data_IF_293119388894
#
_entry.id   IF_293119388894
#
_cell.length_a   1.000
_cell.length_b   1.000
_cell.length_c   1.000
_cell.angle_alpha   90.00
_cell.angle_beta   90.00
_cell.angle_gamma   90.00
#
_symmetry.space_group_name_H-M   'P 1'
#
loop_
_entity.id
_entity.type
_entity.pdbx_description
1 polymer ?
#
# COMPACT_ATOMS: atom_id res chain seq x y z
N UNK A 1 -2.08 4.10 10.52
CA UNK A 1 -2.19 2.81 9.35
C UNK A 1 -3.21 2.94 8.71
N UNK A 2 -4.43 3.25 9.49
CA UNK A 2 -5.81 2.62 8.56
C UNK A 2 -6.32 3.72 7.70
N UNK A 3 -6.07 5.35 7.98
CA UNK A 3 -6.87 6.20 7.08
C UNK A 3 -6.28 5.88 5.91
N UNK A 4 -4.79 5.74 5.49
CA UNK A 4 -4.68 5.24 4.27
C UNK A 4 -5.19 4.46 2.88
N UNK A 5 -5.53 3.34 4.07
CA UNK A 5 -6.54 2.19 3.51
C UNK A 5 -8.06 2.44 3.15
N UNK A 6 -8.48 3.53 3.52
CA UNK A 6 -9.98 4.31 3.47
C UNK A 6 -9.78 4.80 1.77
N UNK A 7 -8.73 5.28 1.74
CA UNK A 7 -8.26 5.81 0.26
C UNK A 7 -8.00 4.97 -0.35
N UNK A 8 -7.32 3.81 -0.31
CA UNK A 8 -6.76 2.80 -1.54
C UNK A 8 -8.48 2.12 -1.63
N UNK A 9 -9.21 1.82 -0.54
CA UNK A 9 -10.57 1.08 -0.73
C UNK A 9 -11.33 1.98 -1.91
N UNK A 10 -11.48 3.25 -1.99
CA UNK A 10 -12.40 3.90 -2.53
C UNK A 10 -11.81 3.75 -4.15
N UNK A 11 -10.33 4.19 -4.50
CA UNK A 11 -9.89 3.26 -6.04
C UNK A 11 -9.99 2.40 -6.24
N UNK A 12 -9.92 0.69 -5.33
CA UNK A 12 -9.91 -0.29 -5.64
C UNK A 12 -11.58 -0.79 -5.47
N UNK A 13 -12.32 -0.24 -4.98
CA UNK A 13 -13.92 -0.39 -4.80
C UNK A 13 -14.52 -0.56 -6.43
N UNK A 14 -14.30 0.24 -7.52
CA UNK A 14 -14.94 0.38 -8.56
C UNK A 14 -14.55 -1.21 -9.50
N UNK A 15 -13.22 -1.57 -9.23
CA UNK A 15 -12.68 -2.77 -10.21
C UNK A 15 -12.94 -4.03 -9.31
N UNK A 16 -13.27 -3.54 -8.12
CA UNK A 16 -13.53 -5.03 -7.94
C UNK A 16 -14.84 -5.33 -7.95
N UNK A 17 -15.83 -4.12 -7.86
CA UNK A 17 -17.39 -4.80 -8.29
C UNK A 17 -17.41 -5.23 -9.51
N UNK A 18 -16.69 -4.94 -10.51
CA UNK A 18 -16.70 -5.12 -11.72
C UNK A 18 -15.92 -6.33 -12.13
N UNK A 19 -15.06 -6.79 -11.56
CA UNK A 19 -14.91 -8.29 -11.30
C UNK A 19 -16.13 -9.40 -10.61
N UNK A 20 -16.80 -8.91 -10.17
CA UNK A 20 -17.69 -9.59 -9.77
C UNK A 20 -18.08 -9.60 -8.40
N UNK A 21 -17.16 -9.04 -7.24
CA UNK A 21 -16.37 -9.01 -6.39
C UNK A 21 -17.66 -7.66 -5.47
N UNK A 22 -17.87 -8.17 -4.18
CA UNK A 22 -18.35 -7.29 -2.99
C UNK A 22 -17.56 -5.86 -2.23
N UNK A 23 -18.05 -4.72 -2.22
CA UNK A 23 -17.41 -3.77 -1.64
C UNK A 23 -16.92 -4.32 0.01
N UNK A 24 -17.37 -5.18 0.63
CA UNK A 24 -16.93 -6.02 1.96
C UNK A 24 -15.18 -6.85 1.40
N UNK A 25 -15.30 -7.46 0.15
CA UNK A 25 -14.53 -8.02 -0.38
C UNK A 25 -13.20 -6.86 -0.78
N UNK A 26 -13.26 -5.92 -0.97
CA UNK A 26 -12.54 -4.94 -1.24
C UNK A 26 -12.17 -4.22 0.29
N UNK A 27 -12.87 -4.24 1.13
CA UNK A 27 -12.08 -3.79 2.43
C UNK A 27 -11.50 -4.52 3.04
N UNK A 28 -12.14 -5.65 3.07
CA UNK A 28 -11.14 -7.65 3.62
C UNK A 28 -9.63 -7.37 2.36
N UNK A 29 -9.21 -6.86 1.78
CA UNK A 29 -8.09 -6.87 0.34
C UNK A 29 -7.11 -5.62 1.09
N UNK A 30 -8.03 -4.09 1.27
CA UNK A 30 -7.26 -3.21 1.36
C UNK A 30 -6.99 -3.36 3.12
N UNK A 31 -8.03 -3.36 3.79
CA UNK A 31 -7.41 -3.29 5.42
C UNK A 31 -6.98 -4.60 5.87
N UNK A 32 -7.44 -5.43 5.60
CA UNK A 32 -6.94 -6.56 6.36
C UNK A 32 -5.41 -6.94 5.98
N UNK A 33 -5.34 -6.46 4.43
CA UNK A 33 -4.08 -6.94 3.89
C UNK A 33 -2.93 -5.50 4.95
N UNK A 34 -3.31 -4.34 4.51
CA UNK A 34 -2.27 -3.42 5.50
C UNK A 34 -2.42 -3.72 6.94
N UNK A 35 -3.15 -4.06 7.73
CA UNK A 35 -3.23 -4.49 9.58
C UNK A 35 -1.97 -5.61 9.42
N UNK A 36 -2.58 -6.90 8.86
CA UNK A 36 -1.52 -7.63 8.76
C UNK A 36 -0.08 -7.53 8.57
N UNK A 37 0.10 -6.64 7.22
CA UNK A 37 1.28 -6.49 7.20
C UNK A 37 2.17 -5.46 7.86
N UNK A 38 1.14 -4.78 8.53
CA UNK A 38 1.64 -3.75 9.77
C UNK A 38 2.11 -4.72 11.01
N UNK A 39 1.28 -5.34 11.51
CA UNK A 39 1.38 -6.13 12.54
C UNK A 39 2.78 -7.18 12.52
N UNK A 40 2.51 -7.74 11.28
CA UNK A 40 3.70 -8.90 11.36
C UNK A 40 5.09 -8.39 10.68
N UNK A 41 5.39 -7.13 10.36
CA UNK A 41 6.45 -6.76 9.77
C UNK A 41 7.66 -6.86 10.68
N UNK A 42 8.70 -8.13 9.91
CA UNK A 42 10.41 -8.25 10.49
C UNK A 42 11.13 -7.29 10.33
N UNK A 43 10.93 -6.38 10.09
CA UNK A 43 11.98 -4.97 9.07
C UNK A 43 11.49 -3.71 9.41
N UNK A 44 10.00 -3.66 10.39
CA UNK A 44 9.41 -2.89 10.43
C UNK A 44 10.45 -1.69 11.02
N UNK A 45 10.80 -0.46 10.53
CA UNK A 45 11.39 0.84 11.07
C UNK A 45 10.93 1.21 12.10
N UNK A 46 10.20 1.42 12.44
CA UNK A 46 9.52 2.36 12.72
C UNK A 46 8.94 1.63 14.36
N UNK A 47 8.93 0.44 14.05
CA UNK A 47 8.19 -0.49 15.88
C UNK A 47 9.78 -1.27 15.81
N UNK A 48 10.24 -2.10 15.05
CA UNK A 48 11.04 -3.06 15.56
C UNK A 48 12.09 -2.95 15.46
N UNK A 49 13.15 -1.97 14.29
CA UNK A 49 14.05 -1.24 14.59
C UNK A 49 14.38 -0.26 15.39
N UNK A 50 13.49 0.55 15.95
CA UNK A 50 13.60 1.30 16.81
C UNK A 50 13.56 0.73 18.41
N UNK A 51 12.83 -0.41 18.72
CA UNK A 51 13.02 -1.22 20.00
C UNK A 51 14.66 -2.14 19.92
N UNK A 52 14.45 -2.78 18.91
CA UNK A 52 16.29 -3.31 19.10
C UNK A 52 17.13 -2.20 19.02
N UNK A 53 17.09 -0.74 18.62
CA UNK A 53 17.89 0.02 18.96
C UNK A 53 17.79 0.33 20.71
N UNK A 54 16.60 0.61 21.23
CA UNK A 54 16.40 0.95 22.53
C UNK A 54 17.18 -0.50 23.52
N UNK A 55 16.70 -1.59 22.92
CA UNK A 55 17.49 -2.82 23.56
C UNK A 55 18.63 -3.31 23.60
N UNK A 56 19.52 -2.29 22.66
CA UNK A 56 20.85 -2.56 22.56
C UNK A 56 21.50 -4.35 21.79
N UNK A 57 20.22 -4.51 21.39
CA UNK A 57 20.64 -6.04 20.26
C UNK A 57 20.52 -5.26 18.97
N UNK A 58 21.10 -6.38 18.00
CA UNK A 58 21.88 -5.56 16.63
C UNK A 58 20.17 -5.89 15.46
N UNK A 59 20.14 -4.91 14.83
CA UNK A 59 19.37 -4.54 14.08
C UNK A 59 19.07 -6.49 13.10
N UNK A 60 17.58 -6.48 12.77
CA UNK A 60 17.32 -7.78 12.38
C UNK A 60 17.77 -8.89 13.24
N UNK A 61 17.92 -9.16 14.27
CA UNK A 61 18.12 -10.29 15.22
C UNK A 61 17.08 -10.49 15.71
N UNK A 62 16.44 -11.92 15.11
CA UNK A 62 15.34 -12.82 15.31
C UNK A 62 14.72 -12.56 14.08
N UNK A 63 15.07 -12.32 12.97
CA UNK A 63 14.42 -12.10 11.48
C UNK A 63 13.91 -13.28 11.25
N UNK A 64 14.48 -14.51 11.54
CA UNK A 64 13.98 -15.92 10.77
C UNK A 64 12.78 -16.28 11.50
N UNK A 65 12.14 -16.24 12.65
CA UNK A 65 10.91 -16.08 13.58
C UNK A 65 10.10 -15.02 12.83
N UNK A 66 10.29 -14.12 12.94
CA UNK A 66 9.38 -12.88 12.16
C UNK A 66 8.88 -12.93 11.18
N UNK A 67 9.93 -13.88 10.29
CA UNK A 67 9.36 -14.15 8.39
C UNK A 67 8.75 -14.96 8.82
N UNK A 68 8.73 -16.30 9.55
CA UNK A 68 7.71 -17.15 9.56
C UNK A 68 6.37 -16.60 9.97
N UNK A 69 6.35 -15.86 10.82
CA UNK A 69 5.05 -15.33 11.44
C UNK A 69 4.45 -14.51 10.33
N UNK A 70 5.12 -13.86 9.89
CA UNK A 70 4.74 -13.00 8.44
C UNK A 70 4.20 -14.13 7.56
N UNK A 71 4.99 -15.04 7.44
CA UNK A 71 4.11 -15.66 6.37
C UNK A 71 2.82 -16.32 6.54
N UNK A 72 3.07 -16.74 7.72
CA UNK A 72 2.34 -17.48 8.12
C UNK A 72 0.44 -16.66 8.62
N UNK A 73 0.68 -15.72 9.01
CA UNK A 73 -0.40 -14.80 9.05
C UNK A 73 -0.81 -13.73 7.91
N UNK A 74 -0.06 -13.78 7.11
CA UNK A 74 -0.22 -13.37 5.43
C UNK A 74 -1.03 -14.44 4.93
N UNK A 75 -0.80 -15.61 5.08
CA UNK A 75 -1.39 -16.86 4.36
C UNK A 75 -2.89 -17.33 5.03
N UNK A 76 -2.79 -17.14 5.99
CA UNK A 76 -4.31 -17.06 6.90
C UNK A 76 -5.30 -16.07 6.53
N UNK A 77 -4.63 -14.80 6.25
CA UNK A 77 -5.41 -13.50 5.51
C UNK A 77 -5.76 -13.94 4.34
N UNK A 78 -5.05 -14.44 3.54
CA UNK A 78 -4.68 -14.94 2.27
C UNK A 78 -6.15 -15.63 2.42
N UNK A 79 -6.21 -16.50 2.69
CA UNK A 79 -6.79 -18.13 2.76
C UNK A 79 -8.19 -17.18 2.89
N UNK A 80 -8.22 -16.99 4.01
CA UNK A 80 -9.66 -16.03 4.57
C UNK A 80 -10.42 -15.50 3.80
N UNK A 81 -9.59 -14.82 3.12
CA UNK A 81 -10.27 -13.40 2.00
C UNK A 81 -10.47 -14.27 0.50
N UNK A 82 -10.19 -15.30 0.24
CA UNK A 82 -9.67 -15.87 -0.84
C UNK A 82 -11.14 -17.11 -0.94
N UNK A 83 -11.48 -17.51 0.59
CA UNK A 83 -12.69 -18.04 0.72
C UNK A 83 -13.87 -17.11 0.96
N UNK A 84 -13.78 -16.26 1.45
CA UNK A 84 -14.69 -15.04 1.54
C UNK A 84 -15.38 -14.46 0.14
N UNK A 85 -14.21 -14.58 -0.55
CA UNK A 85 -14.23 -13.64 -2.02
C UNK A 85 -14.71 -14.90 -3.31
N UNK A 86 -14.77 -16.02 -3.07
CA UNK A 86 -15.25 -17.43 -3.67
C UNK A 86 -16.65 -17.33 -3.13
N UNK A 87 -16.91 -17.02 -2.08
CA UNK A 87 -18.36 -17.35 -1.71
C UNK A 87 -19.24 -16.09 -2.33
N UNK A 88 -18.80 -14.94 -2.45
CA UNK A 88 -19.41 -14.12 -2.69
C UNK A 88 -19.54 -14.13 -4.82
N UNK A 89 -18.30 -14.80 -4.71
CA UNK A 89 -18.76 -14.71 -6.41
C UNK A 89 -19.62 -16.14 -6.57
N UNK A 90 -19.82 -16.63 -6.05
CA UNK A 90 -20.43 -18.29 -6.66
C UNK A 90 -21.98 -17.29 -6.03
N UNK A 91 -22.28 -16.65 -4.69
CA UNK A 91 -23.88 -16.14 -4.49
C UNK A 91 -24.14 -14.87 -4.74
N UNK A 92 -24.08 -13.94 -5.43
CA UNK A 92 -24.10 -12.26 -4.91
C UNK A 92 -24.84 -11.47 -4.46
N UNK A 93 -26.15 -12.77 -3.72
CA UNK A 93 -27.26 -12.53 -2.71
C UNK A 93 -26.85 -12.86 -1.52
N UNK A 94 -25.86 -13.42 -1.12
CA UNK A 94 -25.08 -13.33 0.23
C UNK A 94 -24.18 -12.18 0.47
N UNK A 95 -24.28 -11.13 -0.63
CA UNK A 95 -23.45 -10.07 0.07
C UNK A 95 -24.95 -8.68 0.61
N UNK A 96 -24.81 -8.94 1.93
CA UNK A 96 -25.14 -7.67 2.80
C UNK A 96 -25.22 -6.21 1.83
N UNK A 97 -24.41 -6.33 0.87
CA UNK A 97 -24.13 -4.75 0.45
C UNK A 97 -24.56 -4.31 -1.11
N UNK A 98 -25.63 -5.25 -1.60
CA UNK A 98 -26.08 -5.85 -2.66
C UNK A 98 -26.87 -4.46 -3.48
N UNK A 99 -27.51 -3.51 -2.92
CA UNK A 99 -27.84 -2.09 -3.09
C UNK A 99 -26.62 -1.02 -2.86
N UNK A 100 -25.99 -0.81 -2.08
CA UNK A 100 -25.07 -0.03 -2.09
C UNK A 100 -23.36 -0.24 -3.17
N UNK A 101 -23.85 -1.27 -3.41
CA UNK A 101 -22.85 -1.85 -4.70
C UNK A 101 -23.49 -1.51 -5.92
N UNK A 102 -24.93 -1.22 -6.08
CA UNK A 102 -25.33 -0.46 -7.05
C UNK A 102 -24.96 0.68 -7.37
N UNK A 103 -24.63 2.03 -6.90
CA UNK A 103 -24.03 2.82 -6.56
C UNK A 103 -22.40 2.99 -7.77
N UNK A 104 -21.79 2.44 -6.74
CA UNK A 104 -20.38 2.06 -7.97
C UNK A 104 -20.85 1.36 -9.20
N UNK A 105 -22.00 0.40 -9.59
CA UNK A 105 -22.33 -0.16 -10.55
C UNK A 105 -22.76 0.82 -11.93
N UNK A 106 -23.57 1.84 -11.27
CA UNK A 106 -24.21 3.40 -11.92
C UNK A 106 -23.21 4.40 -11.88
N UNK A 107 -21.91 4.47 -11.32
CA UNK A 107 -20.99 5.34 -11.15
C UNK A 107 -19.89 4.44 -12.48
N UNK A 108 -20.88 4.56 -13.62
CA UNK A 108 -19.85 3.98 -15.25
C UNK A 108 -18.72 4.68 -14.92
N UNK A 109 -17.82 5.55 -14.53
CA UNK A 109 -16.88 6.24 -14.95
C UNK A 109 -16.21 5.34 -15.51
N UNK A 110 -15.72 5.52 -16.99
CA UNK A 110 -15.01 5.21 -18.03
C UNK A 110 -13.38 5.43 -17.03
N UNK A 111 -13.39 3.82 -17.42
CA UNK A 111 -11.81 4.29 -16.77
C UNK A 111 -10.77 4.30 -17.96
N UNK A 112 -10.87 5.77 -18.42
CA UNK A 112 -9.78 6.14 -19.34
C UNK A 112 -8.31 5.39 -19.37
N UNK A 113 -8.62 4.46 -20.09
CA UNK A 113 -6.99 3.86 -20.07
C UNK A 113 -6.38 4.60 -20.64
N UNK A 114 -5.41 5.26 -20.05
CA UNK A 114 -4.69 5.93 -20.27
C UNK A 114 -3.34 5.11 -20.71
N UNK A 115 -3.03 4.86 -21.98
CA UNK A 115 -1.55 4.36 -21.81
C UNK A 115 -0.41 4.68 -21.15
N UNK A 116 0.66 3.44 -20.68
CA UNK A 116 1.45 3.89 -19.76
C UNK A 116 2.27 4.30 -20.64
N UNK A 117 2.47 5.82 -20.19
CA UNK A 117 3.71 6.71 -20.56
C UNK A 117 4.91 6.88 -19.72
N UNK A 118 6.06 7.71 -20.19
CA UNK A 118 7.47 7.44 -20.03
C UNK A 118 7.35 7.67 -18.76
N UNK A 119 6.60 8.72 -18.36
CA UNK A 119 6.76 9.44 -17.38
C UNK A 119 6.01 8.35 -16.00
N UNK A 120 4.99 7.76 -16.08
CA UNK A 120 4.87 6.82 -14.83
C UNK A 120 5.66 6.04 -14.90
N UNK A 121 6.72 5.32 -15.88
CA UNK A 121 8.16 4.58 -15.62
C UNK A 121 8.60 5.28 -14.83
N UNK A 122 8.99 6.75 -15.09
CA UNK A 122 10.07 7.63 -14.32
C UNK A 122 9.59 7.31 -13.06
N UNK A 123 8.49 7.86 -12.63
CA UNK A 123 7.82 7.45 -11.09
C UNK A 123 8.08 6.32 -10.36
N UNK A 124 7.92 5.59 -11.24
CA UNK A 124 8.22 3.82 -10.29
C UNK A 124 9.65 3.82 -10.42
N UNK A 125 10.14 4.10 -11.35
CA UNK A 125 12.15 3.95 -11.55
C UNK A 125 12.75 4.65 -9.80
N UNK A 126 12.24 6.18 -9.62
CA UNK A 126 12.57 6.69 -8.28
C UNK A 126 11.74 6.35 -7.25
N UNK A 127 10.19 5.75 -7.44
CA UNK A 127 9.98 5.31 -5.92
C UNK A 127 10.57 4.19 -5.84
N UNK A 128 11.11 3.34 -6.35
CA UNK A 128 11.73 2.06 -5.93
C UNK A 128 13.28 2.24 -5.89
N UNK A 129 13.86 3.16 -6.42
CA UNK A 129 15.10 3.86 -5.78
C UNK A 129 15.32 4.43 -4.29
N UNK A 130 14.61 5.40 -4.47
CA UNK A 130 13.97 6.03 -2.32
C UNK A 130 14.28 4.65 -1.89
N UNK A 131 13.36 3.95 -2.34
CA UNK A 131 12.82 2.37 -1.46
C UNK A 131 14.06 1.36 -1.41
N UNK A 132 14.96 1.32 -1.95
CA UNK A 132 16.39 1.08 -1.88
C UNK A 132 16.85 1.62 -1.38
N UNK A 133 17.33 2.82 -1.42
CA UNK A 133 17.97 3.81 -0.67
C UNK A 133 17.12 4.06 0.73
N UNK A 134 16.67 3.85 1.02
CA UNK A 134 16.24 4.11 2.55
C UNK A 134 16.10 2.50 3.35
N UNK A 135 16.18 1.51 2.24
CA UNK A 135 16.63 0.12 3.02
C UNK A 135 18.19 -0.24 3.53
N UNK A 136 18.94 0.47 2.52
CA UNK A 136 20.49 1.11 2.69
C UNK A 136 20.91 1.36 3.66
N UNK A 137 20.02 3.00 3.98
CA UNK A 137 20.68 3.89 4.77
C UNK A 137 20.38 3.55 6.20
N UNK A 138 19.04 2.56 6.65
CA UNK A 138 18.79 1.53 7.94
C UNK A 138 19.55 0.73 8.28
N UNK A 139 20.04 0.10 6.89
CA UNK A 139 20.98 -1.10 7.54
C UNK A 139 22.57 -0.65 7.78
N UNK A 140 23.19 0.10 6.90
CA UNK A 140 24.25 0.34 6.65
C UNK A 140 24.36 1.38 7.85
N UNK A 141 23.94 2.49 7.78
CA UNK A 141 24.33 3.73 8.65
C UNK A 141 23.57 3.67 10.42
N UNK A 142 22.88 3.04 9.97
CA UNK A 142 21.29 2.69 11.68
C UNK A 142 20.54 4.27 11.34
N UNK A 143 20.36 5.01 10.34
CA UNK A 143 19.37 5.74 9.64
C UNK A 143 18.07 6.05 10.68
N UNK A 144 18.06 6.69 11.46
CA UNK A 144 16.67 7.20 12.34
C UNK A 144 15.95 7.90 11.76
N UNK A 145 14.66 8.02 12.14
CA UNK A 145 13.42 8.75 12.16
C UNK A 145 13.99 10.21 11.31
N UNK A 146 14.80 11.38 11.72
CA UNK A 146 15.15 12.26 11.12
C UNK A 146 15.75 12.28 9.34
N UNK A 147 16.69 11.12 9.46
CA UNK A 147 17.14 10.86 8.05
C UNK A 147 16.22 10.29 7.23
N UNK A 148 15.38 9.78 7.45
CA UNK A 148 14.04 9.31 6.84
C UNK A 148 13.31 10.37 6.10
N UNK A 149 13.03 11.15 7.17
CA UNK A 149 12.23 12.44 6.80
C UNK A 149 13.25 13.52 5.74
N UNK A 150 14.53 13.65 5.98
CA UNK A 150 15.08 14.22 4.78
C UNK A 150 15.23 13.63 3.53
N UNK A 151 15.23 12.42 3.63
CA UNK A 151 14.88 11.52 1.83
C UNK A 151 13.54 11.84 1.26
N UNK A 152 12.49 11.61 1.98
CA UNK A 152 11.05 12.37 1.63
C UNK A 152 10.75 13.35 1.23
N UNK A 153 11.67 14.45 1.92
CA UNK A 153 11.73 16.05 1.43
C UNK A 153 12.35 16.01 0.15
N UNK A 154 13.70 15.60 0.12
CA UNK A 154 14.52 15.25 -0.69
C UNK A 154 13.62 15.19 -2.35
N UNK A 155 13.09 14.23 -2.03
CA UNK A 155 12.31 13.60 -3.19
C UNK A 155 10.93 14.50 -3.81
N UNK A 156 10.49 15.14 -2.40
CA UNK A 156 8.67 15.75 -2.99
C UNK A 156 9.81 16.96 -3.83
N UNK A 157 10.73 17.73 -3.78
CA UNK A 157 11.54 18.82 -3.94
C UNK A 157 12.15 18.64 -5.63
N UNK A 158 12.13 17.45 -5.71
CA UNK A 158 12.67 16.86 -7.38
C UNK A 158 10.97 16.58 -8.04
N UNK A 159 9.82 16.45 -7.85
CA UNK A 159 8.74 16.04 -8.47
C UNK A 159 8.16 17.37 -8.76
N UNK A 160 8.28 18.49 -8.89
CA UNK A 160 8.19 19.58 -9.72
C UNK A 160 8.61 19.48 -11.19
N UNK A 161 6.57 19.16 -11.69
CA UNK A 161 6.35 19.07 -13.11
C UNK A 161 6.75 20.19 -13.12
N UNK A 162 8.20 20.37 -14.71
CA UNK A 162 8.65 21.28 -15.00
C UNK A 162 7.73 22.21 -15.81
N UNK A 163 6.49 22.01 -15.93
CA UNK A 163 5.42 22.28 -16.78
C UNK A 163 4.60 23.47 -15.86
N UNK A 164 4.89 23.49 -14.57
CA UNK A 164 4.33 24.58 -13.45
C UNK A 164 4.99 26.21 -14.18
N UNK A 165 5.96 26.23 -14.55
CA UNK A 165 6.72 27.19 -14.73
C UNK A 165 6.62 28.26 -15.79
N UNK A 166 6.15 27.95 -16.39
CA UNK A 166 5.71 28.37 -17.86
C UNK A 166 4.18 29.02 -18.19
N UNK A 167 3.73 28.63 -17.09
CA UNK A 167 2.35 29.37 -17.20
C UNK A 167 2.26 30.78 -16.30
N UNK A 168 3.03 30.69 -15.03
CA UNK A 168 2.91 31.66 -14.28
C UNK A 168 4.15 33.39 -15.00
N UNK A 169 4.38 32.86 -15.84
CA UNK A 169 5.50 34.09 -16.59
C UNK A 169 4.72 35.32 -17.52
N UNK A 170 3.43 34.67 -17.77
CA UNK A 170 2.67 35.78 -18.99
C UNK A 170 1.23 36.18 -18.08
N UNK A 171 1.26 36.63 -16.82
CA UNK A 171 0.46 37.48 -16.64
C UNK A 171 0.67 38.77 -15.77
#
# INVERSE_FOLDING_TARGET
MGEEAVAFAIIIAPLMVRLGYDSITTVLVTYIATQIGFASSWMNPFCVVVAQGIAGVPVLSGSGLRIVVWIVATLIGLVFTLVYASRVKKNPQLSRVHESDRYFREQQDEVVQRPFTFGDWLVLLVLTGVMIWVVWGVIVHAWFIPEIASQFFTMGRGDRPSSALSSASTE
#
